data_IF_177719928701
#
_entry.id   IF_177719928701
#
_cell.length_a   1.000
_cell.length_b   1.000
_cell.length_c   1.000
_cell.angle_alpha   90.00
_cell.angle_beta   90.00
_cell.angle_gamma   90.00
#
_symmetry.space_group_name_H-M   'P 1'
#
loop_
_entity.id
_entity.type
_entity.pdbx_description
1 polymer ?
#
# COMPACT_ATOMS: atom_id res chain seq x y z
N UNK A 1 -8.83 20.25 19.94
CA UNK A 1 -7.88 20.55 21.07
C UNK A 1 -7.94 19.51 21.76
N UNK A 2 -6.44 19.12 21.73
CA UNK A 2 -5.61 18.42 22.56
C UNK A 2 -4.77 19.26 24.08
N UNK A 3 -4.68 18.64 25.30
CA UNK A 3 -4.29 19.06 26.32
C UNK A 3 -2.91 18.60 26.10
N UNK A 4 -2.15 19.66 26.74
CA UNK A 4 -0.47 19.09 27.03
C UNK A 4 -0.36 18.70 28.24
N UNK A 5 -0.19 17.38 28.63
CA UNK A 5 0.36 17.29 30.02
C UNK A 5 2.05 17.63 30.56
N UNK A 6 1.71 17.25 31.46
CA UNK A 6 3.52 17.82 32.31
C UNK A 6 4.56 16.86 31.81
N UNK A 7 3.95 15.16 31.75
CA UNK A 7 4.92 14.43 30.44
C UNK A 7 5.05 14.53 29.50
N UNK A 8 4.37 14.81 28.78
CA UNK A 8 4.20 15.65 27.27
C UNK A 8 5.29 16.38 27.22
N UNK A 9 5.01 17.48 27.72
CA UNK A 9 5.42 18.58 27.85
C UNK A 9 7.26 19.05 28.23
N UNK A 10 7.54 17.64 29.42
CA UNK A 10 8.95 17.05 29.47
C UNK A 10 9.77 16.17 28.99
N UNK A 11 9.12 15.57 27.43
CA UNK A 11 10.01 14.61 26.59
C UNK A 11 10.87 15.44 26.30
N UNK A 12 12.05 14.24 26.32
CA UNK A 12 13.82 14.80 25.69
C UNK A 12 13.91 14.74 24.68
N UNK A 13 14.79 15.01 23.48
CA UNK A 13 14.95 14.78 22.59
C UNK A 13 14.65 15.80 21.17
N UNK A 14 14.15 15.50 20.14
CA UNK A 14 13.38 16.21 19.18
C UNK A 14 12.06 17.00 19.70
N UNK A 15 11.94 18.10 19.77
CA UNK A 15 10.29 19.01 20.25
C UNK A 15 10.11 20.06 19.54
N UNK A 16 8.88 20.63 19.82
CA UNK A 16 8.50 21.40 19.41
C UNK A 16 8.13 22.44 19.97
N UNK A 17 8.62 22.13 21.66
CA UNK A 17 8.77 22.56 22.96
C UNK A 17 7.10 23.07 23.37
N UNK A 18 6.10 21.93 23.67
CA UNK A 18 4.77 21.99 24.22
C UNK A 18 4.92 22.30 25.76
N UNK A 19 4.26 23.41 26.25
CA UNK A 19 4.04 24.03 27.33
C UNK A 19 3.05 23.53 27.95
N UNK A 20 3.24 22.65 28.91
CA UNK A 20 2.57 22.01 30.14
C UNK A 20 0.87 23.11 30.28
N UNK A 21 0.19 22.32 30.08
CA UNK A 21 -1.07 22.63 30.52
C UNK A 21 -1.96 24.01 29.28
N UNK A 22 -1.25 23.84 28.05
CA UNK A 22 -1.75 24.31 26.58
C UNK A 22 -2.38 23.63 25.82
N UNK A 23 -3.40 23.85 25.58
CA UNK A 23 -4.42 23.27 24.34
C UNK A 23 -3.98 23.69 22.79
N UNK A 24 -3.58 22.22 21.93
CA UNK A 24 -3.58 22.89 20.42
C UNK A 24 -3.81 21.68 19.31
N UNK A 25 -4.75 22.06 18.60
CA UNK A 25 -5.48 21.08 17.51
C UNK A 25 -4.24 20.14 17.49
N UNK A 26 -5.70 18.73 17.42
CA UNK A 26 -4.43 17.50 16.83
C UNK A 26 -4.06 17.57 15.54
N UNK A 27 -4.34 18.11 14.57
CA UNK A 27 -3.56 18.13 13.39
C UNK A 27 -2.20 18.99 13.69
N UNK A 28 -2.08 19.82 14.46
CA UNK A 28 -0.73 20.44 14.90
C UNK A 28 -0.16 19.39 15.45
N UNK A 29 -0.31 18.95 15.92
CA UNK A 29 0.41 17.71 16.93
C UNK A 29 0.73 16.74 15.86
N UNK A 30 -0.31 16.06 15.18
CA UNK A 30 0.09 15.52 13.96
C UNK A 30 1.64 15.71 13.49
N UNK A 31 1.36 16.69 12.48
CA UNK A 31 1.95 17.55 12.09
C UNK A 31 3.60 17.55 12.56
N UNK A 32 3.19 17.91 13.08
CA UNK A 32 4.38 17.91 14.84
C UNK A 32 5.48 16.97 14.35
N UNK A 33 4.71 15.67 14.89
CA UNK A 33 5.09 14.11 14.89
C UNK A 33 6.18 13.49 13.36
N UNK A 34 5.08 14.20 12.39
CA UNK A 34 5.43 13.26 11.38
C UNK A 34 6.47 14.71 10.57
N UNK A 35 6.19 15.54 10.41
CA UNK A 35 7.65 16.74 9.84
C UNK A 35 8.88 17.09 10.91
N UNK A 36 8.08 17.36 11.94
CA UNK A 36 9.51 17.57 12.95
C UNK A 36 10.35 16.62 13.97
N UNK A 37 9.78 15.43 13.73
CA UNK A 37 9.18 14.11 14.64
C UNK A 37 9.51 14.43 15.99
N UNK A 38 8.21 15.34 16.61
CA UNK A 38 8.43 15.83 17.46
C UNK A 38 7.87 14.68 18.63
N UNK A 39 8.67 13.97 20.07
CA UNK A 39 8.54 13.66 21.32
C UNK A 39 7.24 14.12 21.78
N UNK A 40 7.40 15.53 22.18
CA UNK A 40 6.05 15.88 23.25
C UNK A 40 5.07 15.54 22.55
N UNK A 41 4.82 16.15 21.14
CA UNK A 41 3.50 15.99 20.36
C UNK A 41 3.31 14.68 20.42
N UNK A 42 3.83 13.68 19.88
CA UNK A 42 3.81 12.05 19.78
C UNK A 42 3.16 11.77 21.29
N UNK A 43 3.68 11.78 22.57
CA UNK A 43 3.52 11.51 24.04
C UNK A 43 1.85 12.63 24.41
N UNK A 44 1.72 13.43 23.39
CA UNK A 44 0.51 14.44 23.54
C UNK A 44 -0.49 13.56 23.49
N UNK A 45 -0.56 13.15 22.19
CA UNK A 45 -1.54 12.30 21.10
C UNK A 45 -1.66 10.90 21.72
N UNK A 46 -0.72 10.52 22.31
CA UNK A 46 -0.56 9.02 23.01
C UNK A 46 -1.95 8.86 24.18
N UNK A 47 -1.62 9.83 25.08
CA UNK A 47 -2.37 10.31 25.87
C UNK A 47 -3.65 10.56 25.70
N UNK A 48 -3.74 11.53 24.70
CA UNK A 48 -5.59 12.07 24.17
C UNK A 48 -6.15 10.93 23.95
N UNK A 49 -5.66 10.19 23.48
CA UNK A 49 -6.40 8.91 22.22
C UNK A 49 -6.50 7.47 23.39
N UNK A 50 -5.63 7.31 24.37
CA UNK A 50 -5.46 6.10 25.06
C UNK A 50 -5.67 6.50 26.54
N UNK A 51 -5.43 7.88 26.88
CA UNK A 51 -5.79 7.75 28.61
C UNK A 51 -4.50 8.16 29.02
N UNK A 52 -3.07 7.21 28.83
CA UNK A 52 -2.02 7.24 29.23
C UNK A 52 -1.13 6.72 28.00
N UNK A 53 0.40 7.42 28.42
CA UNK A 53 1.55 7.40 27.57
C UNK A 53 1.68 6.23 27.24
N UNK A 54 1.03 5.02 28.90
CA UNK A 54 1.52 3.88 28.64
C UNK A 54 0.75 2.61 27.70
N UNK A 55 -0.64 3.07 28.38
CA UNK A 55 -1.72 2.74 27.55
C UNK A 55 -1.81 2.53 25.75
N UNK A 56 -0.96 3.70 25.56
CA UNK A 56 -0.44 4.01 24.10
C UNK A 56 0.49 3.41 23.61
N UNK A 57 1.25 3.01 24.58
CA UNK A 57 2.53 1.88 24.23
C UNK A 57 2.41 0.32 24.19
N UNK A 58 1.02 0.17 24.67
CA UNK A 58 0.59 -1.38 25.51
C UNK A 58 -0.34 -1.13 23.99
N UNK A 59 -0.66 -0.40 23.63
CA UNK A 59 -1.35 -0.53 22.23
C UNK A 59 -0.56 -0.56 20.55
N UNK A 60 0.41 0.41 20.95
CA UNK A 60 1.32 -0.18 20.27
C UNK A 60 1.98 -1.59 20.18
N UNK A 61 2.21 -2.04 20.96
CA UNK A 61 2.69 -3.72 21.05
C UNK A 61 1.88 -4.43 20.49
N UNK A 62 0.45 -3.87 20.55
CA UNK A 62 -0.62 -5.05 20.77
C UNK A 62 -0.65 -4.64 18.81
N UNK A 63 -0.91 -4.16 18.71
CA UNK A 63 -1.08 -3.40 16.75
C UNK A 63 0.42 -3.97 16.11
N UNK A 64 1.47 -4.34 16.86
CA UNK A 64 2.68 -4.81 16.24
C UNK A 64 2.24 -6.09 16.19
N UNK A 65 1.87 -7.41 17.05
CA UNK A 65 1.57 -8.25 17.00
C UNK A 65 0.51 -9.13 15.80
N UNK A 66 -0.55 -7.62 15.78
CA UNK A 66 -1.80 -7.83 14.77
C UNK A 66 -0.77 -7.98 12.98
N UNK A 67 0.11 -7.22 13.37
CA UNK A 67 0.76 -6.72 12.03
C UNK A 67 1.82 -7.85 11.27
N UNK A 68 2.15 -9.33 12.49
CA UNK A 68 3.00 -10.04 12.43
C UNK A 68 4.59 -9.22 12.47
N UNK A 69 5.08 -8.68 13.15
CA UNK A 69 5.94 -7.90 13.55
C UNK A 69 6.42 -8.56 15.00
N UNK A 70 7.57 -9.81 14.75
CA UNK A 70 7.48 -11.01 15.76
C UNK A 70 8.62 -10.32 16.73
N UNK A 71 9.70 -9.60 16.08
CA UNK A 71 11.19 -9.20 16.58
C UNK A 71 10.76 -7.85 17.07
N UNK A 72 9.82 -7.23 17.02
CA UNK A 72 9.58 -6.25 17.78
C UNK A 72 8.82 -5.88 19.39
N UNK A 73 9.46 -5.53 19.59
CA UNK A 73 8.90 -4.76 21.67
C UNK A 73 9.29 -3.04 21.75
N UNK A 74 7.98 -2.33 22.11
CA UNK A 74 7.79 -0.71 21.84
C UNK A 74 7.76 -0.55 23.69
N UNK A 75 8.87 -0.14 23.96
CA UNK A 75 8.78 0.22 25.79
C UNK A 75 8.41 1.53 26.16
N UNK A 76 8.46 2.98 24.75
CA UNK A 76 8.08 4.20 25.01
C UNK A 76 7.55 4.35 23.09
N UNK A 77 6.61 5.11 23.18
CA UNK A 77 5.98 5.84 21.74
C UNK A 77 7.27 6.76 20.76
N UNK A 78 8.38 7.33 21.60
CA UNK A 78 9.24 8.11 21.17
C UNK A 78 9.94 7.59 20.45
N UNK A 79 10.85 6.22 20.58
CA UNK A 79 12.33 5.85 20.12
C UNK A 79 13.61 5.90 21.04
N UNK A 80 13.01 6.65 21.89
CA UNK A 80 14.16 7.02 23.03
C UNK A 80 14.80 5.53 23.84
N UNK A 81 16.27 5.60 23.86
CA UNK A 81 16.98 4.50 24.51
C UNK A 81 16.38 4.06 25.57
N UNK A 82 15.80 2.89 25.56
CA UNK A 82 15.32 1.80 26.99
C UNK A 82 15.62 0.38 26.66
N UNK A 83 15.43 -0.17 27.86
CA UNK A 83 15.99 -1.27 28.14
C UNK A 83 14.54 -2.47 27.30
N UNK A 84 15.14 -3.38 26.14
CA UNK A 84 14.13 -3.99 25.98
C UNK A 84 12.76 -3.50 24.64
N UNK A 85 13.84 -1.95 24.59
CA UNK A 85 13.33 -1.36 23.32
C UNK A 85 13.72 -1.84 21.73
N UNK A 86 13.61 -2.43 20.99
CA UNK A 86 14.04 -3.23 19.79
C UNK A 86 12.68 -3.51 18.50
N UNK A 87 13.30 -3.42 17.64
CA UNK A 87 12.85 -3.76 15.93
C UNK A 87 13.73 -4.12 14.94
N UNK A 88 13.62 -4.80 13.99
CA UNK A 88 13.97 -5.56 12.74
C UNK A 88 13.81 -4.54 11.59
N UNK A 89 14.64 -4.57 10.78
CA UNK A 89 14.00 -3.42 9.13
C UNK A 89 13.16 -3.89 8.81
N UNK A 90 12.53 -5.49 9.17
CA UNK A 90 11.51 -6.49 7.92
C UNK A 90 10.31 -6.06 8.94
N UNK A 91 10.12 -5.63 10.08
CA UNK A 91 9.15 -5.08 10.93
C UNK A 91 8.65 -3.53 10.94
N UNK A 92 10.11 -3.13 10.68
CA UNK A 92 9.82 -1.73 9.97
C UNK A 92 8.98 -1.29 8.78
N UNK A 93 9.44 -2.22 8.23
CA UNK A 93 8.56 -2.08 6.87
C UNK A 93 7.41 -3.04 6.56
N UNK A 94 7.02 -3.62 7.71
CA UNK A 94 5.79 -3.99 7.94
C UNK A 94 4.77 -3.07 8.56
N UNK A 95 5.41 -2.56 9.51
CA UNK A 95 4.87 -1.27 10.12
C UNK A 95 4.48 -0.01 8.77
N UNK A 96 5.68 -0.02 8.26
CA UNK A 96 5.66 1.02 6.98
C UNK A 96 4.34 0.92 6.12
N UNK A 97 4.30 -0.97 5.61
CA UNK A 97 3.08 -0.77 4.92
C UNK A 97 1.78 -0.35 4.89
N UNK A 98 1.28 -0.96 6.00
CA UNK A 98 0.38 -0.57 6.67
C UNK A 98 -0.07 0.88 7.15
N UNK A 99 1.13 1.88 7.76
CA UNK A 99 0.46 3.55 7.60
C UNK A 99 0.63 3.91 6.18
N UNK A 100 1.19 3.28 4.75
CA UNK A 100 0.96 3.82 3.35
C UNK A 100 -0.31 3.66 3.00
N UNK A 101 -1.35 2.83 3.82
CA UNK A 101 -2.75 2.82 3.38
C UNK A 101 -3.65 3.83 3.47
N UNK A 102 -2.95 4.65 5.02
CA UNK A 102 -3.85 6.14 5.09
C UNK A 102 -3.48 7.47 4.03
N UNK A 103 -4.23 7.94 3.28
CA UNK A 103 -3.85 8.95 2.11
C UNK A 103 -3.68 9.97 3.27
N UNK A 104 -3.62 10.36 4.17
CA UNK A 104 -3.41 11.83 5.40
C UNK A 104 -2.40 11.92 5.58
N UNK A 105 -1.65 10.49 5.72
CA UNK A 105 0.16 10.26 5.86
C UNK A 105 0.84 11.34 4.67
N UNK A 106 0.17 11.10 3.77
CA UNK A 106 1.26 11.77 2.37
C UNK A 106 1.02 13.08 2.52
N UNK A 107 -0.87 13.90 2.91
CA UNK A 107 -0.41 15.08 2.88
C UNK A 107 0.66 16.05 3.89
N UNK A 108 1.09 15.40 5.08
CA UNK A 108 2.06 15.69 5.75
C UNK A 108 3.43 15.28 5.81
N UNK A 109 3.80 13.74 4.91
CA UNK A 109 4.90 13.48 4.86
C UNK A 109 6.01 14.30 4.04
N UNK A 110 4.93 14.99 3.12
CA UNK A 110 6.43 15.81 2.04
C UNK A 110 6.04 16.98 2.05
N UNK A 111 5.68 17.70 3.99
CA UNK A 111 5.63 19.14 4.02
C UNK A 111 7.28 19.20 4.25
N UNK A 112 7.95 20.08 3.82
CA UNK A 112 9.10 20.28 4.14
C UNK A 112 9.57 21.38 4.97
N UNK A 113 8.86 22.42 5.15
CA UNK A 113 8.99 23.59 6.31
C UNK A 113 7.35 24.16 6.58
N UNK A 114 7.34 24.06 8.06
CA UNK A 114 5.74 24.38 8.44
C UNK A 114 6.12 24.68 9.67
N UNK A 115 5.21 25.49 10.45
CA UNK A 115 5.16 26.39 12.10
C UNK A 115 4.24 25.54 12.80
N UNK A 116 4.70 25.61 14.49
CA UNK A 116 3.12 25.70 15.33
C UNK A 116 3.38 26.92 16.01
N UNK A 117 1.88 27.14 16.41
CA UNK A 117 1.89 28.95 17.16
C UNK A 117 1.25 28.35 18.17
N UNK A 118 2.33 28.61 19.44
CA UNK A 118 1.60 27.91 20.50
C UNK A 118 0.56 29.29 21.22
N UNK A 119 -0.53 28.89 22.05
CA UNK A 119 -1.18 29.34 22.73
C UNK A 119 -0.44 30.69 23.63
N UNK A 120 0.34 30.88 23.95
CA UNK A 120 1.57 31.63 24.37
C UNK A 120 1.57 32.95 22.93
N UNK A 121 1.35 32.53 21.93
CA UNK A 121 1.87 33.60 20.26
C UNK A 121 3.56 33.07 19.94
N UNK A 122 4.43 32.16 20.89
CA UNK A 122 5.53 31.60 20.44
C UNK A 122 5.68 30.93 19.05
N UNK A 123 6.18 31.12 17.81
CA UNK A 123 5.84 30.57 16.62
C UNK A 123 7.61 29.06 17.00
N UNK A 124 6.92 28.07 16.96
CA UNK A 124 8.19 27.48 16.35
C UNK A 124 8.36 26.41 15.06
N UNK A 125 9.25 26.60 14.63
CA UNK A 125 9.52 25.90 12.93
C UNK A 125 9.72 24.64 13.17
N UNK A 126 9.04 24.35 12.09
CA UNK A 126 9.06 22.98 11.60
C UNK A 126 9.97 22.71 10.17
N UNK A 127 11.18 21.53 10.62
CA UNK A 127 11.39 21.03 8.76
C UNK A 127 11.86 19.65 9.20
N UNK A 128 11.19 19.22 8.02
CA UNK A 128 11.64 17.78 7.58
C UNK A 128 12.57 17.01 7.88
N UNK A 129 12.65 16.04 9.22
CA UNK A 129 14.06 15.53 8.60
C UNK A 129 14.34 14.18 7.49
N UNK A 130 13.42 13.46 6.85
CA UNK A 130 13.72 13.01 5.75
C UNK A 130 14.21 13.94 4.35
N UNK A 131 15.42 14.25 4.48
CA UNK A 131 15.92 14.69 2.91
C UNK A 131 15.47 14.53 2.01
N UNK A 132 15.23 13.18 1.58
CA UNK A 132 14.97 12.32 0.31
C UNK A 132 13.89 12.88 -0.15
N UNK A 133 12.80 13.45 0.62
CA UNK A 133 11.81 14.37 -0.01
C UNK A 133 11.78 15.58 -1.50
N UNK A 134 13.48 15.95 -0.76
CA UNK A 134 13.40 16.75 -2.29
C UNK A 134 14.70 16.34 -2.55
N UNK A 135 15.22 15.18 -2.33
CA UNK A 135 16.90 15.36 -3.07
C UNK A 135 16.40 13.44 -3.79
N UNK A 136 15.37 12.99 -3.57
CA UNK A 136 14.79 11.59 -4.40
C UNK A 136 13.90 11.64 -5.37
N UNK A 137 13.57 11.87 -6.29
CA UNK A 137 12.93 11.95 -7.25
C UNK A 137 11.54 10.53 -6.68
N UNK A 138 10.81 11.08 -6.42
CA UNK A 138 9.19 9.70 -6.09
C UNK A 138 9.47 9.88 -4.70
N UNK A 139 10.12 10.02 -3.75
CA UNK A 139 9.92 9.83 -2.27
C UNK A 139 8.90 11.00 -2.01
N UNK A 140 8.03 10.44 -1.09
CA UNK A 140 6.65 10.78 -0.85
C UNK A 140 6.48 10.51 0.75
N UNK A 141 7.36 10.61 1.43
CA UNK A 141 7.62 10.14 3.02
C UNK A 141 8.34 9.38 3.40
N UNK A 142 8.54 9.04 4.65
CA UNK A 142 9.34 8.26 5.30
C UNK A 142 9.41 9.07 7.23
N UNK A 143 9.86 8.29 8.12
CA UNK A 143 10.84 8.81 8.96
C UNK A 143 12.09 8.54 9.55
N UNK A 144 12.93 9.36 9.87
CA UNK A 144 14.43 8.82 10.68
C UNK A 144 14.08 8.96 11.86
N UNK A 145 15.21 8.49 12.38
CA UNK A 145 15.55 8.10 13.68
C UNK A 145 17.40 8.24 14.07
N UNK A 146 17.56 8.48 15.07
CA UNK A 146 18.83 8.54 15.41
C UNK A 146 18.85 8.25 16.37
N UNK A 147 20.10 7.77 17.71
CA UNK A 147 20.54 7.33 18.76
C UNK A 147 21.52 6.81 18.43
N UNK A 148 22.69 7.23 19.95
CA UNK A 148 24.06 6.61 20.14
C UNK A 148 23.73 4.79 19.58
N UNK A 149 22.58 3.99 20.21
CA UNK A 149 23.01 3.09 20.39
C UNK A 149 22.56 2.25 19.10
N UNK A 150 21.08 2.53 18.77
CA UNK A 150 21.00 2.63 17.02
C UNK A 150 21.40 3.18 15.63
N UNK A 151 22.18 3.99 15.83
CA UNK A 151 23.06 4.78 14.84
C UNK A 151 21.85 5.33 14.16
N UNK A 152 21.98 5.59 12.48
CA UNK A 152 21.06 6.38 11.69
C UNK A 152 20.07 5.61 11.50
N UNK A 153 18.72 6.11 11.70
CA UNK A 153 18.29 5.06 11.04
C UNK A 153 17.20 5.76 9.65
N UNK A 154 16.24 5.12 8.82
CA UNK A 154 15.17 5.67 8.10
C UNK A 154 14.74 4.20 7.78
N UNK A 155 13.49 4.49 7.28
CA UNK A 155 12.51 4.14 6.86
C UNK A 155 11.22 5.40 5.64
N UNK A 156 12.42 4.76 4.10
CA UNK A 156 11.68 5.75 3.49
C UNK A 156 11.35 5.45 2.46
N UNK A 157 9.54 5.99 1.76
CA UNK A 157 9.11 5.54 0.47
C UNK A 157 8.87 6.18 -0.49
N UNK A 158 9.00 5.32 -1.85
CA UNK A 158 9.21 6.33 -2.79
C UNK A 158 8.21 5.73 -3.90
N UNK A 159 7.78 6.30 -4.53
CA UNK A 159 7.01 5.98 -6.11
C UNK A 159 7.02 6.52 -7.15
N UNK A 160 7.06 5.59 -8.55
CA UNK A 160 7.39 5.98 -9.61
C UNK A 160 6.48 5.08 -10.34
N UNK A 161 5.81 5.73 -11.42
CA UNK A 161 5.10 4.76 -12.53
C UNK A 161 3.74 4.04 -11.76
N UNK A 162 3.38 4.41 -10.63
CA UNK A 162 2.45 3.31 -9.85
C UNK A 162 3.35 2.40 -9.18
N UNK A 163 4.10 2.19 -9.58
CA UNK A 163 5.37 1.17 -8.39
C UNK A 163 6.03 1.85 -7.15
N UNK A 164 5.37 1.35 -6.24
CA UNK A 164 6.20 1.85 -4.51
C UNK A 164 7.04 1.17 -4.39
N UNK A 165 8.08 1.22 -3.90
CA UNK A 165 9.04 1.18 -3.02
C UNK A 165 9.31 1.42 -1.56
N UNK A 166 9.54 0.78 -0.30
CA UNK A 166 9.92 1.15 0.64
C UNK A 166 11.20 0.78 0.86
N UNK A 167 12.09 1.13 1.64
CA UNK A 167 13.81 1.39 2.17
C UNK A 167 13.78 1.59 3.39
N UNK A 168 14.12 0.68 4.07
CA UNK A 168 14.52 0.44 5.95
C UNK A 168 16.11 0.10 6.02
N UNK A 169 17.08 1.02 6.27
CA UNK A 169 18.26 1.16 6.39
C UNK A 169 18.04 1.55 8.22
N UNK A 170 18.76 0.55 8.91
CA UNK A 170 19.03 0.94 10.18
C UNK A 170 20.92 0.49 10.48
N UNK A 171 20.81 1.55 11.34
CA UNK A 171 22.68 1.01 12.05
C UNK A 171 23.24 1.76 11.04
N UNK A 172 22.86 2.88 10.20
CA UNK A 172 24.06 3.72 9.25
C UNK A 172 25.27 4.45 10.19
N UNK A 173 26.07 4.54 9.37
CA UNK A 173 27.32 4.96 10.57
C UNK A 173 27.07 6.48 10.45
N UNK A 174 26.52 7.36 9.72
CA UNK A 174 26.34 8.51 9.25
C UNK A 174 24.88 8.83 8.51
N UNK A 175 24.25 10.50 8.91
CA UNK A 175 23.02 11.06 8.84
C UNK A 175 23.30 10.76 6.88
N UNK A 176 24.36 10.96 6.77
CA UNK A 176 24.18 10.94 4.78
C UNK A 176 24.44 9.31 4.42
N UNK A 177 24.81 8.75 4.98
CA UNK A 177 24.56 7.35 4.53
C UNK A 177 23.52 6.74 4.82
N UNK A 178 22.76 6.64 5.61
CA UNK A 178 21.35 6.64 5.86
C UNK A 178 20.50 6.62 4.28
N UNK A 179 20.53 8.05 3.68
CA UNK A 179 19.78 8.40 2.87
C UNK A 179 20.73 8.09 1.70
N UNK A 180 21.61 8.04 1.25
CA UNK A 180 23.07 7.51 0.10
C UNK A 180 22.11 5.85 0.52
N UNK A 181 22.27 5.16 1.12
CA UNK A 181 21.71 3.75 1.01
C UNK A 181 20.42 4.09 0.95
N UNK A 182 19.37 4.25 1.57
CA UNK A 182 18.43 4.43 0.96
C UNK A 182 17.92 4.53 -0.47
N UNK A 183 18.59 5.53 -1.32
CA UNK A 183 18.03 6.02 -2.54
C UNK A 183 18.92 5.39 -3.13
N UNK A 184 20.11 4.23 -3.04
CA UNK A 184 20.71 3.05 -3.69
C UNK A 184 19.93 2.04 -4.17
N UNK A 185 19.01 1.79 -2.59
CA UNK A 185 18.39 0.33 -2.50
C UNK A 185 16.50 1.10 -3.39
N UNK A 186 16.35 2.42 -3.42
CA UNK A 186 15.29 2.70 -4.74
C UNK A 186 15.23 2.64 -5.83
N UNK A 187 16.90 2.81 -6.36
CA UNK A 187 17.97 2.77 -7.56
C UNK A 187 17.87 1.58 -8.14
N UNK A 188 18.03 0.79 -7.29
CA UNK A 188 18.44 -0.81 -7.46
C UNK A 188 16.76 -1.22 -7.86
N UNK A 189 15.60 -0.96 -7.16
CA UNK A 189 14.15 -1.21 -7.07
C UNK A 189 13.69 -0.92 -8.77
N UNK A 190 13.83 0.53 -9.00
CA UNK A 190 13.40 1.22 -9.79
C UNK A 190 13.97 0.59 -11.16
N UNK A 191 15.26 0.49 -11.06
CA UNK A 191 16.20 -0.19 -12.48
C UNK A 191 15.08 -1.93 -12.50
N UNK A 192 15.70 -2.95 -11.61
CA UNK A 192 15.52 -3.88 -12.16
C UNK A 192 13.81 -4.53 -11.88
N UNK A 193 12.91 -3.63 -11.16
CA UNK A 193 11.77 -4.09 -11.45
C UNK A 193 10.57 -3.47 -11.82
N UNK A 194 9.47 -3.94 -12.59
CA UNK A 194 8.47 -2.99 -12.73
C UNK A 194 6.92 -3.55 -12.69
N UNK A 195 5.70 -2.74 -12.88
CA UNK A 195 5.08 -3.41 -12.78
C UNK A 195 4.31 -3.97 -13.71
N UNK A 196 3.95 -4.80 -14.22
CA UNK A 196 3.61 -5.79 -15.57
C UNK A 196 1.79 -6.19 -15.35
N UNK A 197 1.73 -5.37 -16.61
CA UNK A 197 -0.24 -5.92 -16.33
C UNK A 197 0.00 -6.95 -17.22
N UNK A 198 -0.94 -7.92 -16.59
CA UNK A 198 -0.87 -9.15 -16.97
C UNK A 198 -2.83 -9.63 -17.61
N UNK A 199 -3.45 -8.76 -17.06
CA UNK A 199 -4.80 -8.72 -17.32
C UNK A 199 -5.25 -7.61 -17.39
N UNK A 200 -6.40 -7.18 -17.98
CA UNK A 200 -7.07 -5.81 -18.29
C UNK A 200 -8.44 -6.35 -18.20
N UNK A 201 -9.53 -5.87 -17.37
CA UNK A 201 -10.96 -5.72 -17.49
C UNK A 201 -11.99 -5.31 -18.53
N UNK A 202 -12.15 -6.57 -19.33
CA UNK A 202 -12.74 -6.34 -20.74
C UNK A 202 -11.95 -6.53 -21.36
N UNK A 203 -10.52 -6.94 -21.69
CA UNK A 203 -9.46 -7.77 -22.68
C UNK A 203 -10.53 -8.97 -23.18
N UNK A 204 -10.99 -8.90 -24.28
CA UNK A 204 -11.04 -10.05 -25.32
C UNK A 204 -10.59 -10.77 -25.02
N UNK A 205 -10.86 -12.73 -24.84
CA UNK A 205 -10.04 -13.72 -25.29
C UNK A 205 -9.88 -13.85 -26.46
N UNK A 206 -8.81 -14.50 -26.76
CA UNK A 206 -9.26 -15.01 -28.58
C UNK A 206 -10.10 -16.63 -28.59
N UNK A 207 -10.95 -16.55 -29.39
CA UNK A 207 -12.05 -17.64 -29.32
C UNK A 207 -13.44 -17.08 -29.28
N UNK A 208 -14.48 -18.08 -29.08
CA UNK A 208 -15.71 -17.80 -29.21
C UNK A 208 -16.05 -19.04 -28.21
N UNK A 209 -16.93 -18.81 -27.18
CA UNK A 209 -18.05 -20.19 -26.38
C UNK A 209 -18.98 -20.44 -27.00
N UNK A 210 -19.44 -21.54 -27.48
CA UNK A 210 -20.43 -22.24 -27.88
C UNK A 210 -21.54 -21.83 -27.00
N UNK A 211 -23.00 -21.63 -27.24
CA UNK A 211 -23.78 -21.68 -26.86
C UNK A 211 -24.62 -22.50 -26.86
N UNK A 212 -25.50 -23.57 -25.82
CA UNK A 212 -26.17 -24.37 -26.22
C UNK A 212 -27.81 -23.33 -25.59
N UNK A 213 -28.90 -24.08 -26.70
CA UNK A 213 -29.97 -23.27 -26.13
C UNK A 213 -30.23 -22.32 -26.73
N UNK A 214 -29.41 -21.14 -27.10
CA UNK A 214 -28.90 -19.99 -27.36
C UNK A 214 -29.62 -19.50 -28.62
N UNK A 215 -30.08 -18.31 -28.37
CA UNK A 215 -30.86 -17.37 -29.83
C UNK A 215 -29.40 -17.01 -30.94
N UNK A 216 -28.07 -17.15 -30.26
CA UNK A 216 -27.03 -17.02 -30.74
C UNK A 216 -26.49 -17.99 -30.65
N UNK A 217 -25.23 -18.85 -31.71
CA UNK A 217 -24.12 -20.14 -31.46
C UNK A 217 -23.53 -20.21 -30.56
N UNK A 218 -22.76 -18.76 -30.28
CA UNK A 218 -21.43 -18.65 -29.11
C UNK A 218 -21.60 -17.21 -29.24
N UNK A 219 -20.53 -17.12 -27.88
CA UNK A 219 -20.50 -15.64 -27.83
C UNK A 219 -18.64 -15.28 -27.18
N UNK A 220 -18.08 -13.96 -27.68
CA UNK A 220 -16.78 -13.83 -27.45
C UNK A 220 -17.10 -13.75 -25.57
N UNK A 221 -15.78 -13.89 -25.44
CA UNK A 221 -15.30 -13.67 -23.79
C UNK A 221 -14.24 -12.56 -23.78
N UNK A 222 -14.41 -12.14 -22.32
CA UNK A 222 -13.52 -11.14 -21.79
C UNK A 222 -13.11 -11.54 -19.95
N UNK A 223 -12.40 -11.13 -19.78
CA UNK A 223 -11.69 -11.23 -18.43
C UNK A 223 -12.57 -9.84 -17.69
N UNK A 224 -12.72 -10.39 -16.57
CA UNK A 224 -13.20 -9.73 -15.48
C UNK A 224 -12.19 -9.69 -14.37
N UNK A 225 -11.60 -8.14 -14.24
CA UNK A 225 -10.74 -7.67 -13.59
C UNK A 225 -9.12 -7.18 -13.83
N UNK A 226 -8.92 -6.59 -13.37
CA UNK A 226 -7.09 -6.02 -13.80
C UNK A 226 -6.20 -6.94 -12.80
N UNK A 227 -4.97 -7.58 -13.69
CA UNK A 227 -4.48 -8.38 -12.41
C UNK A 227 -2.97 -7.53 -13.09
N UNK A 228 -2.39 -6.84 -11.68
CA UNK A 228 -0.93 -5.81 -12.18
C UNK A 228 0.38 -7.29 -11.31
N UNK A 229 1.26 -7.46 -11.53
CA UNK A 229 1.90 -8.30 -10.97
C UNK A 229 3.25 -7.35 -10.84
N UNK A 230 4.13 -7.11 -9.59
CA UNK A 230 5.55 -6.53 -9.21
C UNK A 230 6.54 -7.71 -9.98
N UNK A 231 7.37 -7.38 -11.07
CA UNK A 231 8.28 -8.66 -11.69
C UNK A 231 9.47 -7.59 -11.43
N UNK A 232 10.56 -8.81 -11.64
CA UNK A 232 12.14 -8.81 -12.22
C UNK A 232 12.10 -7.94 -13.94
N UNK A 233 12.37 -6.96 -14.46
CA UNK A 233 12.73 -6.70 -15.83
C UNK A 233 13.14 -7.98 -16.71
N UNK A 234 12.65 -8.47 -17.78
CA UNK A 234 13.01 -9.38 -18.68
C UNK A 234 12.80 -10.71 -17.94
N UNK A 235 11.61 -11.32 -16.64
CA UNK A 235 11.14 -12.26 -16.75
C UNK A 235 9.91 -12.54 -17.25
N UNK A 236 8.98 -11.36 -18.00
CA UNK A 236 7.61 -11.84 -18.26
C UNK A 236 7.56 -12.73 -18.55
N UNK A 237 8.52 -13.23 -19.85
CA UNK A 237 7.87 -14.68 -20.76
C UNK A 237 7.45 -15.63 -19.46
N UNK A 238 8.28 -15.76 -18.67
CA UNK A 238 7.42 -16.88 -17.25
C UNK A 238 6.17 -16.91 -17.21
N UNK A 239 5.45 -15.49 -17.55
CA UNK A 239 3.74 -15.60 -17.14
C UNK A 239 3.50 -16.26 -17.67
N UNK A 240 2.71 -17.57 -17.52
CA UNK A 240 1.74 -18.72 -18.49
C UNK A 240 0.28 -18.05 -18.54
N UNK A 241 -0.67 -18.31 -19.12
CA UNK A 241 -2.16 -17.68 -19.11
C UNK A 241 -2.41 -19.42 -19.69
N UNK A 242 -3.49 -19.66 -18.74
CA UNK A 242 -3.45 -21.05 -18.74
C UNK A 242 -5.49 -21.28 -18.89
N UNK A 243 -6.09 -21.21 -19.62
CA UNK A 243 -7.57 -20.83 -19.97
C UNK A 243 -8.04 -21.89 -19.45
N UNK A 244 -9.19 -21.71 -18.13
CA UNK A 244 -9.64 -22.81 -17.85
C UNK A 244 -11.16 -22.72 -18.05
N UNK A 245 -12.04 -23.23 -19.07
CA UNK A 245 -12.70 -23.20 -19.83
C UNK A 245 -13.68 -24.15 -20.29
N UNK A 246 -15.17 -24.10 -20.40
CA UNK A 246 -15.94 -25.48 -20.48
C UNK A 246 -16.39 -25.35 -22.13
N UNK A 247 -16.60 -26.55 -22.32
CA UNK A 247 -16.87 -26.90 -24.23
C UNK A 247 -17.78 -25.94 -24.46
N UNK A 248 -18.89 -25.86 -24.01
CA UNK A 248 -20.24 -25.06 -24.44
C UNK A 248 -20.42 -24.41 -22.78
N UNK A 249 -21.96 -23.61 -22.87
CA UNK A 249 -22.34 -22.47 -22.32
C UNK A 249 -23.99 -22.86 -22.20
N UNK A 250 -24.74 -23.03 -21.52
CA UNK A 250 -26.23 -23.38 -21.72
C UNK A 250 -27.05 -21.36 -21.47
N UNK A 251 -27.97 -20.97 -22.61
CA UNK A 251 -28.66 -20.05 -22.69
C UNK A 251 -29.81 -20.34 -21.25
N UNK A 252 -30.52 -19.49 -21.07
CA UNK A 252 -29.74 -17.59 -21.00
C UNK A 252 -28.66 -17.34 -20.37
N UNK A 253 -27.51 -16.16 -21.22
CA UNK A 253 -26.78 -15.75 -20.27
C UNK A 253 -26.89 -13.84 -19.99
N UNK A 254 -26.52 -13.64 -19.08
CA UNK A 254 -26.02 -12.02 -19.30
C UNK A 254 -24.50 -11.57 -19.49
N UNK A 255 -24.51 -10.63 -20.04
CA UNK A 255 -23.53 -10.01 -20.37
C UNK A 255 -22.72 -9.51 -18.54
N UNK A 256 -21.47 -10.63 -18.35
CA UNK A 256 -21.07 -10.25 -17.27
C UNK A 256 -20.87 -11.80 -16.58
N UNK A 257 -22.08 -12.35 -16.78
CA UNK A 257 -21.78 -14.04 -15.99
C UNK A 257 -21.00 -14.60 -16.62
N UNK A 258 -20.61 -15.18 -15.31
CA UNK A 258 -19.22 -15.83 -15.02
C UNK A 258 -19.60 -17.61 -16.38
N UNK A 259 -18.66 -18.04 -17.09
CA UNK A 259 -18.20 -18.47 -17.87
C UNK A 259 -17.08 -19.41 -17.61
N UNK A 260 -16.52 -18.98 -17.11
CA UNK A 260 -14.72 -20.18 -16.88
C UNK A 260 -14.21 -19.10 -15.91
N UNK A 261 -12.34 -19.30 -16.06
CA UNK A 261 -11.28 -18.76 -15.44
C UNK A 261 -10.42 -19.14 -16.47
N UNK A 262 -9.32 -17.77 -15.90
CA UNK A 262 -8.34 -18.32 -16.46
C UNK A 262 -7.26 -18.25 -15.11
N UNK A 263 -5.82 -19.28 -15.28
CA UNK A 263 -5.39 -19.10 -14.37
C UNK A 263 -4.03 -18.21 -14.53
N UNK A 264 -3.16 -17.77 -13.71
CA UNK A 264 -1.78 -17.27 -14.19
C UNK A 264 -0.95 -17.77 -13.11
N UNK A 265 0.26 -18.48 -13.93
CA UNK A 265 0.99 -18.89 -13.47
C UNK A 265 2.14 -18.00 -13.87
N UNK A 266 3.04 -18.46 -12.72
CA UNK A 266 4.50 -17.80 -12.51
C UNK A 266 5.24 -19.01 -12.37
N UNK A 267 6.56 -18.54 -13.00
CA UNK A 267 7.77 -20.04 -13.01
C UNK A 267 6.87 -21.53 -12.15
N UNK A 268 5.50 -21.68 -12.85
CA UNK A 268 5.32 -23.01 -12.53
C UNK A 268 4.32 -23.06 -11.58
N UNK A 269 3.83 -21.85 -10.49
CA UNK A 269 3.11 -21.72 -9.49
C UNK A 269 2.12 -20.73 -10.17
N UNK A 270 0.90 -21.39 -9.61
CA UNK A 270 -0.15 -20.70 -9.96
C UNK A 270 -0.70 -19.52 -8.61
N UNK A 271 -0.40 -18.26 -9.39
CA UNK A 271 -0.13 -17.13 -8.53
C UNK A 271 -1.67 -16.71 -8.08
N UNK A 272 -2.88 -16.76 -9.36
CA UNK A 272 -4.30 -15.91 -9.54
C UNK A 272 -4.83 -16.67 -10.49
N UNK A 273 -5.94 -16.46 -10.56
CA UNK A 273 -7.43 -16.42 -11.03
C UNK A 273 -7.82 -15.42 -11.30
N UNK A 274 -8.15 -15.12 -13.00
CA UNK A 274 -9.07 -14.23 -13.43
C UNK A 274 -9.98 -15.15 -14.02
N UNK A 275 -11.31 -14.44 -13.46
CA UNK A 275 -12.73 -14.66 -14.14
C UNK A 275 -12.90 -14.35 -15.46
N UNK A 276 -13.32 -15.63 -16.58
CA UNK A 276 -13.72 -15.20 -17.79
C UNK A 276 -15.39 -15.05 -17.67
N UNK A 277 -15.92 -14.13 -18.54
CA UNK A 277 -17.35 -13.33 -18.35
C UNK A 277 -17.83 -13.63 -19.85
N UNK A 278 -19.17 -13.28 -20.33
CA UNK A 278 -20.36 -13.32 -21.57
C UNK A 278 -19.64 -11.66 -21.78
N UNK A 279 -19.35 -11.43 -22.66
CA UNK A 279 -19.20 -10.31 -23.14
C UNK A 279 -20.19 -9.65 -23.85
N UNK A 280 -21.74 -10.19 -23.73
CA UNK A 280 -22.75 -10.13 -24.68
C UNK A 280 -23.55 -10.82 -24.06
N UNK A 281 -24.69 -9.98 -23.58
CA UNK A 281 -26.37 -11.77 -23.37
C UNK A 281 -26.19 -12.21 -24.76
N UNK A 282 -27.25 -13.76 -24.30
CA UNK A 282 -27.52 -14.50 -25.36
C UNK A 282 -29.15 -15.21 -25.13
N UNK A 283 -29.99 -14.60 -25.17
CA UNK A 283 -31.69 -15.20 -24.87
C UNK A 283 -32.05 -16.99 -25.28
N UNK A 284 -32.45 -17.18 -24.93
CA UNK A 284 -33.01 -18.92 -25.19
C UNK A 284 -33.27 -18.84 -26.72
N UNK A 285 -33.24 -19.80 -27.13
CA UNK A 285 -33.94 -19.91 -28.79
C UNK A 285 -35.00 -20.27 -28.37
N UNK A 286 -35.61 -19.42 -29.29
CA UNK A 286 -37.73 -19.50 -29.77
C UNK A 286 -37.35 -20.69 -30.54
N UNK A 287 -39.05 -20.95 -31.01
CA UNK A 287 -39.44 -21.81 -31.94
C UNK A 287 -39.04 -21.15 -33.41
N UNK A 288 -39.34 -19.70 -33.75
CA UNK A 288 -39.09 -19.38 -35.04
C UNK A 288 -37.50 -18.89 -35.33
N UNK A 289 -36.12 -19.57 -34.24
CA UNK A 289 -35.01 -19.47 -34.56
C UNK A 289 -34.65 -21.31 -34.46
N UNK A 290 -35.13 -21.97 -33.80
CA UNK A 290 -35.57 -23.02 -34.58
C UNK A 290 -35.73 -23.72 -35.53
N UNK A 291 -36.82 -23.14 -36.15
CA UNK A 291 -37.22 -23.63 -37.72
C UNK A 291 -35.86 -22.69 -38.88
N UNK A 292 -36.23 -21.54 -38.70
CA UNK A 292 -34.89 -20.96 -39.35
C UNK A 292 -33.66 -21.39 -39.39
N UNK A 293 -32.96 -21.98 -38.23
CA UNK A 293 -31.50 -22.76 -38.53
C UNK A 293 -32.07 -24.19 -39.31
N UNK A 294 -33.23 -24.48 -39.48
CA UNK A 294 -33.64 -25.83 -39.92
C UNK A 294 -33.81 -26.01 -41.41
N UNK A 295 -34.69 -24.73 -41.55
CA UNK A 295 -34.63 -24.56 -43.16
C UNK A 295 -33.63 -23.35 -43.94
N UNK A 296 -32.32 -22.72 -43.32
CA UNK A 296 -31.41 -22.05 -43.50
C UNK A 296 -30.23 -23.29 -43.79
N UNK A 297 -30.23 -24.70 -43.36
CA UNK A 297 -29.46 -25.37 -43.62
C UNK A 297 -29.77 -26.37 -44.97
N UNK A 298 -31.26 -26.52 -45.45
CA UNK A 298 -32.28 -26.85 -46.51
C UNK A 298 -31.89 -26.47 -47.65
N UNK A 299 -31.86 -24.99 -47.67
CA UNK A 299 -31.85 -23.92 -48.29
C UNK A 299 -30.53 -23.60 -48.96
N UNK A 300 -29.14 -23.75 -48.86
CA UNK A 300 -28.02 -23.91 -49.17
C UNK A 300 -27.04 -25.25 -49.16
N UNK A 301 -27.66 -26.41 -49.18
CA UNK A 301 -27.23 -27.30 -49.59
C UNK A 301 -27.17 -27.68 -50.84
#
# INVERSE_FOLDING_TARGET
PVPVSQTAAGMGGSQVLLDAGETLPFETLLKSMIVGSANDATVAIGEYLYGSHQLFVDRMNERAQELGMADTHFVNSTGLPAEGHYTTARDVARMTVEMLKHPLYFEYSTIWLDSVIHESGRETQLTNTNRLIRLYDGCDGGKTGSTNEAGYCISATAERGGMRLIAVVLGAQSSSDRFDTAASMFDYGFANYRLYPVAKSGAKIKGEMPVEGGNLPSIALMLQGDLTLLMKKGTEQSVELLPNLPQSVQAPLDMGDAVGSVDVVLDGRKIARIAVVAAQAVGRQDFADGLRRVFGRWLFQ
#
